data_IF_578757138470
#
_entry.id   IF_578757138470
#
_cell.length_a   1.000
_cell.length_b   1.000
_cell.length_c   1.000
_cell.angle_alpha   90.00
_cell.angle_beta   90.00
_cell.angle_gamma   90.00
#
_symmetry.space_group_name_H-M   'P 1'
#
loop_
_entity.id
_entity.type
_entity.pdbx_description
1 polymer ?
#
# COMPACT_ATOMS: atom_id res chain seq x y z
N UNK A 1 -29.44 -0.36 -24.10
CA UNK A 1 -28.75 -0.51 -25.39
C UNK A 1 -27.39 -0.81 -24.20
N UNK A 2 -26.99 -2.09 -24.73
CA UNK A 2 -25.27 -1.99 -24.75
C UNK A 2 -24.35 -0.85 -25.44
N UNK A 3 -23.38 -0.22 -24.78
CA UNK A 3 -22.47 0.75 -25.51
C UNK A 3 -20.87 -0.02 -25.08
N UNK A 4 -20.56 -0.21 -26.54
CA UNK A 4 -18.99 -0.69 -26.37
C UNK A 4 -18.31 0.55 -26.93
N UNK A 5 -17.32 0.20 -26.29
CA UNK A 5 -16.05 1.21 -26.76
C UNK A 5 -15.75 0.70 -28.35
N UNK A 6 -15.25 1.33 -29.21
CA UNK A 6 -15.22 0.84 -31.16
C UNK A 6 -13.66 0.22 -30.96
N UNK A 7 -13.46 -0.75 -31.48
CA UNK A 7 -12.33 -1.74 -30.62
C UNK A 7 -10.86 -0.90 -32.18
N UNK A 8 -11.58 -0.48 -33.06
CA UNK A 8 -10.24 0.68 -34.00
C UNK A 8 -9.83 1.27 -33.34
N UNK A 9 -10.17 2.46 -31.98
CA UNK A 9 -9.64 3.22 -31.10
C UNK A 9 -8.17 3.23 -30.43
N UNK A 10 -7.65 1.71 -30.01
CA UNK A 10 -7.05 1.30 -29.23
C UNK A 10 -5.64 1.57 -29.64
N UNK A 11 -5.60 2.31 -30.55
CA UNK A 11 -4.48 2.46 -31.50
C UNK A 11 -3.79 3.27 -30.38
N UNK A 12 -4.39 4.48 -29.96
CA UNK A 12 -3.71 5.25 -29.05
C UNK A 12 -4.07 5.31 -27.97
N UNK A 13 -4.25 4.56 -26.59
CA UNK A 13 -4.82 4.53 -25.12
C UNK A 13 -3.55 5.44 -24.23
N UNK A 14 -4.21 6.18 -23.58
CA UNK A 14 -3.17 7.17 -22.65
C UNK A 14 -3.93 6.13 -21.19
N UNK A 15 -3.09 5.47 -20.10
CA UNK A 15 -3.25 5.32 -18.90
C UNK A 15 -4.04 6.49 -18.02
N UNK A 16 -5.30 6.27 -17.41
CA UNK A 16 -5.74 7.17 -16.34
C UNK A 16 -5.69 6.16 -15.24
N UNK A 17 -5.72 6.45 -14.16
CA UNK A 17 -5.53 6.12 -12.43
C UNK A 17 -6.97 5.55 -12.04
N UNK A 18 -7.01 4.94 -11.73
CA UNK A 18 -8.59 3.95 -11.42
C UNK A 18 -9.16 4.97 -10.33
N UNK A 19 -8.71 5.56 -9.35
CA UNK A 19 -9.18 6.17 -8.27
C UNK A 19 -10.12 7.47 -9.07
N UNK A 20 -9.40 7.94 -10.15
CA UNK A 20 -9.84 9.26 -11.13
C UNK A 20 -11.36 8.45 -11.75
N UNK A 21 -11.59 7.37 -11.35
CA UNK A 21 -12.52 6.42 -11.88
C UNK A 21 -13.81 6.26 -11.34
N UNK A 22 -13.06 6.11 -10.09
CA UNK A 22 -13.88 5.17 -8.62
C UNK A 22 -14.08 6.06 -7.43
N UNK A 23 -13.53 7.41 -7.72
CA UNK A 23 -13.74 8.21 -6.91
C UNK A 23 -14.21 10.03 -7.18
N UNK A 24 -13.83 10.36 -8.08
CA UNK A 24 -13.78 11.49 -8.97
C UNK A 24 -14.62 11.45 -10.04
N UNK A 25 -15.28 10.75 -10.38
CA UNK A 25 -16.34 10.57 -11.63
C UNK A 25 -17.56 11.24 -11.01
N UNK A 26 -17.91 11.11 -9.80
CA UNK A 26 -19.36 11.96 -9.47
C UNK A 26 -19.19 12.89 -9.13
N UNK A 27 -18.34 13.65 -8.62
CA UNK A 27 -17.91 14.95 -7.75
C UNK A 27 -17.02 15.81 -8.94
N UNK A 28 -16.86 15.52 -9.94
CA UNK A 28 -16.06 16.22 -11.14
C UNK A 28 -17.16 16.77 -11.96
N UNK A 29 -17.13 18.32 -12.11
CA UNK A 29 -18.01 18.84 -13.28
C UNK A 29 -17.50 18.16 -14.73
N UNK A 30 -18.19 17.95 -15.68
CA UNK A 30 -18.02 17.43 -16.85
C UNK A 30 -16.99 18.17 -17.71
N UNK A 31 -16.21 19.00 -17.70
CA UNK A 31 -15.35 20.21 -17.68
C UNK A 31 -14.13 19.74 -17.56
N UNK A 32 -14.34 19.81 -15.61
CA UNK A 32 -12.74 19.23 -15.45
C UNK A 32 -12.12 17.84 -15.65
N UNK A 33 -13.38 17.21 -16.09
CA UNK A 33 -12.63 15.57 -17.01
C UNK A 33 -11.95 15.58 -18.17
N UNK A 34 -12.96 16.79 -19.14
CA UNK A 34 -12.66 16.84 -20.20
C UNK A 34 -11.42 17.56 -20.02
N UNK A 35 -10.97 18.51 -19.55
CA UNK A 35 -9.47 19.42 -18.74
C UNK A 35 -8.44 18.03 -18.59
N UNK A 36 -8.56 17.04 -17.72
CA UNK A 36 -7.70 16.20 -17.22
C UNK A 36 -7.67 14.86 -18.08
N UNK A 37 -8.32 14.50 -19.24
CA UNK A 37 -8.19 13.60 -20.44
C UNK A 37 -7.74 14.09 -21.61
N UNK A 38 -7.33 15.86 -21.57
CA UNK A 38 -6.49 16.44 -22.45
C UNK A 38 -4.95 16.32 -21.82
N UNK A 39 -4.70 16.49 -20.35
CA UNK A 39 -3.74 17.07 -20.01
C UNK A 39 -2.60 15.41 -20.14
N UNK A 40 -3.86 14.39 -19.78
CA UNK A 40 -2.73 12.89 -19.82
C UNK A 40 -3.06 12.57 -20.77
N UNK A 41 -3.35 13.26 -21.69
CA UNK A 41 -3.17 13.06 -23.53
C UNK A 41 -2.08 13.51 -23.85
N UNK A 42 -1.20 14.67 -23.74
CA UNK A 42 -0.43 15.63 -24.30
C UNK A 42 0.06 16.87 -22.93
N UNK A 43 0.55 15.94 -21.95
CA UNK A 43 1.12 17.09 -21.05
C UNK A 43 1.24 18.30 -20.95
N UNK A 44 2.45 18.23 -22.41
CA UNK A 44 3.84 19.48 -22.59
C UNK A 44 2.63 20.65 -23.34
N UNK A 45 1.56 20.26 -24.20
CA UNK A 45 0.70 20.92 -25.50
C UNK A 45 -0.43 21.35 -24.05
N UNK A 46 -1.00 20.84 -22.87
CA UNK A 46 -2.20 21.40 -21.95
C UNK A 46 -1.39 22.00 -20.89
N UNK A 47 0.06 21.95 -20.85
CA UNK A 47 -0.08 22.96 -19.19
C UNK A 47 -0.23 23.94 -19.19
N UNK A 48 -0.66 24.74 -20.42
CA UNK A 48 -1.53 26.45 -19.97
C UNK A 48 -3.03 26.13 -19.87
N UNK A 49 -3.35 26.55 -18.94
CA UNK A 49 -5.06 26.50 -19.25
C UNK A 49 -6.00 27.86 -20.29
N UNK A 50 -5.35 28.46 -20.70
CA UNK A 50 -5.15 28.73 -21.98
C UNK A 50 -4.99 27.98 -23.49
N UNK A 51 -4.31 27.15 -23.46
CA UNK A 51 -4.52 25.69 -24.45
C UNK A 51 -5.49 25.60 -24.32
N UNK A 52 -6.14 24.49 -22.88
CA UNK A 52 -7.17 24.08 -22.61
C UNK A 52 -8.72 24.70 -23.40
N UNK A 53 -8.83 25.66 -22.91
CA UNK A 53 -9.66 26.50 -22.60
C UNK A 53 -10.46 26.77 -24.47
N UNK A 54 -9.17 27.35 -25.25
CA UNK A 54 -9.14 27.30 -26.59
C UNK A 54 -9.63 26.16 -27.43
N UNK A 55 -9.27 24.61 -26.71
CA UNK A 55 -9.91 23.33 -27.22
C UNK A 55 -10.78 22.98 -27.24
N UNK A 56 -11.44 23.52 -25.37
CA UNK A 56 -13.07 22.82 -25.26
C UNK A 56 -13.76 23.89 -25.81
N UNK A 57 -13.44 25.42 -25.79
CA UNK A 57 -14.34 25.84 -26.36
C UNK A 57 -15.32 26.97 -25.17
N UNK A 58 -14.37 26.58 -23.59
CA UNK A 58 -15.01 27.05 -22.64
C UNK A 58 -14.32 28.19 -21.75
N UNK A 59 -14.49 29.21 -21.57
CA UNK A 59 -13.69 30.56 -20.62
C UNK A 59 -12.32 29.76 -19.87
N UNK A 60 -11.32 30.52 -19.41
CA UNK A 60 -10.45 30.72 -18.87
C UNK A 60 -10.47 30.39 -17.72
N UNK A 61 -11.36 31.22 -16.94
CA UNK A 61 -11.89 30.92 -15.53
C UNK A 61 -12.25 29.25 -14.85
N UNK A 62 -13.27 28.65 -16.10
CA UNK A 62 -14.23 27.69 -15.62
C UNK A 62 -13.18 26.17 -15.96
N UNK A 63 -12.10 26.88 -16.59
CA UNK A 63 -10.75 25.97 -17.21
C UNK A 63 -9.42 25.89 -15.69
N UNK A 64 -9.80 27.20 -15.55
CA UNK A 64 -8.57 27.31 -14.11
C UNK A 64 -8.99 26.59 -12.63
N UNK A 65 -9.83 26.83 -12.74
CA UNK A 65 -11.10 26.32 -11.79
C UNK A 65 -11.30 24.78 -11.73
N UNK A 66 -11.20 24.68 -12.73
CA UNK A 66 -11.22 23.01 -13.20
C UNK A 66 -10.15 22.17 -12.80
N UNK A 67 -9.10 22.76 -13.50
CA UNK A 67 -7.60 22.44 -13.13
C UNK A 67 -6.93 22.62 -11.59
N UNK A 68 -7.71 23.86 -10.77
CA UNK A 68 -7.63 24.25 -9.35
C UNK A 68 -8.20 22.83 -8.29
N UNK A 69 -9.24 22.55 -8.81
CA UNK A 69 -9.90 21.26 -8.13
C UNK A 69 -9.22 20.23 -8.10
N UNK A 70 -8.18 19.44 -9.30
CA UNK A 70 -7.28 18.63 -9.76
C UNK A 70 -6.45 18.50 -8.65
N UNK A 71 -5.70 19.92 -8.78
CA UNK A 71 -4.58 20.35 -7.83
C UNK A 71 -5.00 19.93 -6.34
N UNK A 72 -6.12 20.55 -5.89
CA UNK A 72 -6.58 20.24 -4.43
C UNK A 72 -6.83 18.80 -4.42
N UNK A 73 -7.72 18.12 -5.50
CA UNK A 73 -7.81 16.36 -5.21
C UNK A 73 -6.59 15.85 -5.02
N UNK A 74 -4.99 16.45 -5.48
CA UNK A 74 -4.11 16.14 -5.38
C UNK A 74 -3.67 15.03 -6.42
N UNK A 75 -4.49 15.01 -7.59
CA UNK A 75 -4.77 14.34 -8.72
C UNK A 75 -2.97 15.09 -10.17
N UNK A 76 -3.07 16.24 -9.45
CA UNK A 76 -2.32 17.50 -10.47
C UNK A 76 -1.36 17.89 -9.21
N UNK A 77 0.06 17.43 -9.83
CA UNK A 77 1.20 18.60 -8.78
C UNK A 77 1.54 19.66 -9.78
N UNK A 78 1.32 20.55 -9.22
CA UNK A 78 1.82 22.40 -9.67
C UNK A 78 3.90 21.79 -9.68
N UNK A 79 4.30 21.91 -10.91
CA UNK A 79 5.43 21.50 -11.28
C UNK A 79 6.21 23.32 -11.89
N UNK A 80 5.64 24.21 -10.75
CA UNK A 80 6.57 25.68 -10.57
C UNK A 80 8.10 24.91 -10.61
N UNK A 81 8.95 25.46 -11.41
CA UNK A 81 10.23 25.10 -11.61
C UNK A 81 11.02 25.45 -10.13
N UNK A 82 11.53 25.00 -9.00
CA UNK A 82 12.44 25.39 -8.16
C UNK A 82 13.81 25.32 -8.48
N UNK A 83 14.37 27.18 -8.89
CA UNK A 83 15.47 27.57 -9.07
C UNK A 83 15.71 28.40 -7.30
N UNK A 84 16.87 27.58 -6.80
CA UNK A 84 16.97 27.71 -5.18
C UNK A 84 17.91 28.83 -5.23
N UNK A 85 18.52 29.22 -4.41
CA UNK A 85 18.35 28.95 -2.82
C UNK A 85 18.11 30.08 -1.32
N UNK A 86 18.92 30.12 -0.20
CA UNK A 86 19.60 29.16 1.00
C UNK A 86 18.97 28.76 2.05
N UNK A 87 19.52 27.77 2.93
CA UNK A 87 20.79 27.71 3.91
C UNK A 87 20.49 28.83 4.81
N UNK A 88 21.34 28.69 6.25
CA UNK A 88 21.90 27.12 6.75
C UNK A 88 21.62 26.30 7.85
N UNK A 89 21.34 25.60 8.14
CA UNK A 89 22.63 24.58 8.91
C UNK A 89 22.53 23.76 9.39
N UNK A 90 23.42 22.28 9.75
CA UNK A 90 24.73 22.62 9.86
C UNK A 90 25.08 20.69 9.38
N UNK A 91 26.69 20.59 8.62
CA UNK A 91 27.66 19.89 8.42
C UNK A 91 27.70 18.56 8.70
N UNK A 92 27.98 17.67 7.96
CA UNK A 92 28.84 16.22 8.26
C UNK A 92 28.19 14.91 7.84
N UNK A 93 27.79 14.89 6.60
CA UNK A 93 27.92 13.17 6.44
C UNK A 93 28.96 12.70 5.85
N UNK A 94 29.50 11.47 6.70
CA UNK A 94 30.43 10.43 6.79
C UNK A 94 29.92 9.57 5.44
N UNK A 95 30.63 9.42 4.36
CA UNK A 95 30.47 8.72 3.16
C UNK A 95 31.17 7.44 3.29
N UNK A 96 30.14 6.05 3.09
CA UNK A 96 30.33 4.97 2.53
C UNK A 96 29.02 4.48 1.24
N UNK A 97 29.45 3.61 0.47
CA UNK A 97 29.09 3.61 -0.82
C UNK A 97 27.73 2.57 -1.07
N UNK A 98 27.07 2.51 -1.88
CA UNK A 98 25.72 2.01 -2.13
C UNK A 98 26.04 0.68 -2.17
N UNK A 99 25.30 -0.21 -1.99
CA UNK A 99 24.25 -2.06 -2.30
C UNK A 99 23.61 -1.44 -3.65
N UNK A 100 23.27 -2.34 -4.74
CA UNK A 100 22.13 -2.08 -5.85
C UNK A 100 20.78 -2.14 -5.16
N UNK A 101 19.88 -1.37 -5.91
CA UNK A 101 18.74 -1.39 -5.37
C UNK A 101 17.87 -3.13 -5.60
N UNK A 102 16.91 -3.45 -4.58
CA UNK A 102 15.87 -4.76 -4.86
C UNK A 102 14.65 -3.77 -5.51
N UNK A 103 13.84 -4.28 -6.45
CA UNK A 103 13.13 -4.03 -6.78
C UNK A 103 11.51 -3.57 -5.90
N UNK A 104 11.13 -2.89 -6.60
CA UNK A 104 9.91 -1.61 -5.24
C UNK A 104 8.61 -2.79 -5.54
N UNK A 105 8.16 -3.44 -4.99
CA UNK A 105 7.01 -3.68 -4.63
C UNK A 105 5.44 -2.27 -4.61
N UNK A 106 4.65 -1.99 -5.61
CA UNK A 106 3.58 -1.07 -5.44
C UNK A 106 2.36 -1.37 -4.56
N UNK A 107 1.74 -0.47 -3.86
CA UNK A 107 0.04 -0.77 -3.69
C UNK A 107 0.03 -0.70 -2.28
N UNK A 108 0.13 0.21 -1.40
CA UNK A 108 -1.36 0.78 -1.07
C UNK A 108 -2.61 -0.14 -0.43
N UNK A 109 -2.52 -0.70 1.13
CA UNK A 109 -3.64 -0.90 1.74
C UNK A 109 -4.48 0.05 2.55
N UNK A 110 -5.37 0.04 2.72
CA UNK A 110 -5.94 1.07 3.32
C UNK A 110 -5.65 2.02 4.42
N UNK A 111 -5.62 3.29 4.56
CA UNK A 111 -4.94 4.07 5.56
C UNK A 111 -5.59 3.97 6.99
N UNK A 112 -5.00 3.73 7.53
CA UNK A 112 -5.16 3.64 9.03
C UNK A 112 -4.86 4.64 9.31
N UNK A 113 -5.96 5.20 10.53
CA UNK A 113 -5.37 6.29 11.50
C UNK A 113 -3.47 6.11 11.87
N UNK A 114 -2.89 7.29 11.54
CA UNK A 114 -1.25 6.80 11.86
C UNK A 114 -1.17 7.50 13.22
N UNK A 115 -1.11 6.98 14.53
CA UNK A 115 -0.87 7.27 15.29
C UNK A 115 0.32 8.23 15.68
N UNK A 116 0.54 9.22 16.30
CA UNK A 116 1.67 10.36 16.40
C UNK A 116 2.37 9.39 17.32
N UNK A 117 3.75 9.48 17.53
CA UNK A 117 4.53 8.42 17.83
C UNK A 117 4.78 8.76 19.49
N UNK A 118 4.01 9.58 20.05
CA UNK A 118 3.77 10.29 21.42
C UNK A 118 3.05 9.24 22.23
N UNK A 119 1.67 9.49 21.00
CA UNK A 119 0.21 8.75 21.49
C UNK A 119 0.66 7.10 21.24
N UNK A 120 1.12 6.54 20.59
CA UNK A 120 1.28 5.23 20.59
C UNK A 120 2.32 4.63 22.01
N UNK A 121 3.49 4.71 22.24
CA UNK A 121 4.11 5.19 23.37
C UNK A 121 2.96 5.51 24.75
N UNK A 122 2.56 6.31 24.75
CA UNK A 122 1.95 6.87 26.20
C UNK A 122 1.07 5.14 26.56
N UNK A 123 0.06 4.94 24.94
CA UNK A 123 -0.74 3.75 25.56
C UNK A 123 -0.20 2.95 25.70
N UNK A 124 0.91 2.44 25.18
CA UNK A 124 1.58 1.09 25.68
C UNK A 124 2.29 1.03 27.39
N UNK A 125 2.66 1.99 27.83
CA UNK A 125 2.97 2.49 28.97
C UNK A 125 1.48 2.71 29.86
N UNK A 126 0.35 2.82 29.17
CA UNK A 126 -1.00 2.96 29.80
C UNK A 126 -1.52 1.43 29.91
N UNK A 127 -1.44 0.68 29.32
CA UNK A 127 -1.80 -0.29 29.11
C UNK A 127 -1.04 -1.37 29.40
N UNK A 128 -1.21 -2.09 30.76
CA UNK A 128 -0.18 -3.38 31.00
C UNK A 128 -0.28 -4.43 29.95
N UNK A 129 -1.42 -5.06 29.48
CA UNK A 129 -1.63 -5.82 28.14
C UNK A 129 -0.38 -5.31 27.04
N UNK A 130 -0.49 -4.54 26.70
CA UNK A 130 0.68 -3.95 25.60
C UNK A 130 1.94 -4.22 25.64
N UNK A 131 1.77 -3.51 27.12
CA UNK A 131 3.63 -3.64 27.48
C UNK A 131 4.00 -4.98 27.84
N UNK A 132 3.10 -6.11 28.48
CA UNK A 132 3.48 -7.61 28.31
C UNK A 132 3.62 -8.18 26.79
N UNK A 133 2.72 -7.16 25.96
CA UNK A 133 2.86 -8.18 24.55
C UNK A 133 4.39 -7.62 24.00
N UNK A 134 4.35 -6.37 24.11
CA UNK A 134 5.48 -5.90 23.83
C UNK A 134 7.13 -6.18 24.23
N UNK A 135 6.97 -7.28 24.93
CA UNK A 135 8.09 -7.78 26.01
C UNK A 135 8.41 -9.14 25.21
N UNK A 136 7.01 -9.96 25.20
CA UNK A 136 6.59 -11.42 24.84
C UNK A 136 7.34 -11.13 22.75
N UNK A 137 6.76 -9.97 22.23
CA UNK A 137 7.20 -9.80 20.93
C UNK A 137 8.54 -9.44 20.43
N UNK A 138 9.72 -8.22 21.45
CA UNK A 138 10.68 -8.69 21.60
C UNK A 138 11.66 -9.96 21.75
N UNK A 139 10.86 -10.99 22.26
CA UNK A 139 11.84 -11.95 22.98
C UNK A 139 11.60 -12.93 21.49
N UNK A 140 10.55 -12.69 20.99
CA UNK A 140 10.36 -13.98 19.82
C UNK A 140 10.77 -12.92 18.46
N UNK A 141 11.32 -11.91 18.63
CA UNK A 141 11.95 -11.26 17.07
C UNK A 141 13.16 -11.13 17.63
N UNK A 142 13.86 -11.30 18.56
CA UNK A 142 15.14 -10.98 18.97
C UNK A 142 15.98 -9.63 18.71
N UNK A 143 14.87 -9.03 19.16
CA UNK A 143 15.00 -7.20 18.48
C UNK A 143 14.01 -6.77 19.18
N UNK A 144 14.31 -5.19 19.61
CA UNK A 144 13.80 -4.00 20.20
C UNK A 144 12.82 -3.74 19.12
N UNK A 145 11.74 -3.52 19.94
CA UNK A 145 10.49 -2.47 18.37
C UNK A 145 10.61 -1.53 18.66
N UNK A 146 11.07 -0.90 17.12
CA UNK A 146 11.09 0.59 16.63
C UNK A 146 9.84 0.58 16.98
N UNK A 147 9.94 2.57 16.60
CA UNK A 147 8.53 3.33 17.13
C UNK A 147 7.85 3.19 15.63
N UNK A 148 7.90 2.76 14.57
CA UNK A 148 6.92 1.94 13.63
C UNK A 148 6.50 0.85 13.87
N UNK A 149 7.20 -0.09 14.46
CA UNK A 149 6.43 -1.39 14.94
C UNK A 149 5.73 -1.22 16.03
N UNK A 150 5.66 -0.30 16.68
CA UNK A 150 4.76 0.21 17.88
C UNK A 150 3.62 0.75 17.49
N UNK A 151 3.92 1.38 16.59
CA UNK A 151 2.46 1.72 15.67
C UNK A 151 1.52 0.93 15.26
N UNK A 152 2.12 -0.12 14.55
CA UNK A 152 1.44 -1.28 13.80
C UNK A 152 0.75 -1.92 14.76
N UNK A 153 1.94 -2.60 16.16
CA UNK A 153 1.48 -3.29 17.11
C UNK A 153 0.18 -2.75 17.83
N UNK A 154 -0.08 -1.57 18.49
CA UNK A 154 -1.17 -0.48 19.17
C UNK A 154 -2.21 -0.39 18.11
N UNK A 155 -2.24 -0.59 16.57
CA UNK A 155 -3.52 -0.65 16.08
C UNK A 155 -3.63 -1.75 15.78
N UNK A 156 -3.25 -2.96 15.61
CA UNK A 156 -3.31 -4.47 15.49
C UNK A 156 -4.37 -4.86 16.99
N UNK A 157 -3.84 -3.96 17.78
CA UNK A 157 -4.26 -4.22 19.39
C UNK A 157 -5.67 -3.04 19.25
N UNK A 158 -5.85 -2.21 19.03
CA UNK A 158 -6.91 -1.18 19.04
C UNK A 158 -7.91 -0.43 17.79
N UNK A 159 -7.13 -1.01 16.67
CA UNK A 159 -8.04 -0.46 15.73
C UNK A 159 -8.31 -1.66 14.78
N UNK A 160 -7.83 -2.78 14.71
CA UNK A 160 -8.53 -3.88 14.49
C UNK A 160 -8.83 -4.99 15.84
N UNK A 161 -8.92 -4.76 16.55
CA UNK A 161 -9.33 -5.49 18.15
C UNK A 161 -9.16 -6.73 18.24
N UNK A 162 -7.85 -7.18 18.02
CA UNK A 162 -7.32 -8.25 17.91
C UNK A 162 -6.54 -8.23 18.98
N UNK A 163 -7.36 -10.22 19.67
CA UNK A 163 -6.62 -10.38 21.18
C UNK A 163 -5.04 -10.62 20.95
N UNK A 164 -4.41 -10.18 22.20
CA UNK A 164 -2.55 -10.74 22.10
C UNK A 164 -2.55 -12.20 21.54
N UNK A 165 -2.84 -13.24 22.00
CA UNK A 165 -3.25 -14.36 21.41
C UNK A 165 -2.88 -14.39 19.68
N UNK A 166 -3.97 -13.91 18.85
CA UNK A 166 -3.81 -13.44 17.56
C UNK A 166 -2.47 -12.91 17.02
N UNK A 167 -2.16 -11.98 17.79
CA UNK A 167 -1.09 -10.95 17.12
C UNK A 167 0.31 -11.99 17.97
N UNK A 168 0.13 -12.71 18.86
CA UNK A 168 1.84 -13.77 18.73
C UNK A 168 1.80 -14.72 17.79
N UNK A 169 0.56 -15.21 17.92
CA UNK A 169 0.18 -16.28 16.20
C UNK A 169 1.10 -15.77 15.21
N UNK A 170 0.25 -14.76 14.98
CA UNK A 170 0.55 -13.65 13.29
C UNK A 170 1.79 -13.82 13.27
N UNK A 171 2.44 -13.06 14.49
CA UNK A 171 3.94 -12.74 14.09
C UNK A 171 4.87 -13.97 14.28
N UNK A 172 4.76 -14.92 15.26
CA UNK A 172 5.33 -16.65 15.15
C UNK A 172 5.33 -16.73 13.57
N UNK A 173 4.13 -17.07 13.06
CA UNK A 173 3.67 -17.65 11.60
C UNK A 173 4.45 -16.91 10.68
N UNK A 174 4.80 -15.35 10.80
CA UNK A 174 5.74 -14.48 9.64
C UNK A 174 6.90 -14.65 10.27
N UNK A 175 7.64 -15.02 11.53
CA UNK A 175 8.75 -15.24 11.37
C UNK A 175 9.05 -16.85 10.79
N UNK A 176 8.43 -17.73 11.22
CA UNK A 176 8.67 -19.16 10.73
C UNK A 176 8.52 -19.36 9.09
N UNK A 177 7.67 -18.38 8.16
CA UNK A 177 7.73 -18.28 6.90
C UNK A 177 9.01 -17.45 6.38
N UNK A 178 9.87 -16.87 7.46
CA UNK A 178 10.58 -15.94 6.69
C UNK A 178 10.52 -14.69 6.45
N UNK A 179 9.70 -13.92 6.86
CA UNK A 179 9.31 -12.33 7.12
C UNK A 179 8.80 -11.98 8.34
N UNK A 180 9.40 -11.60 9.04
CA UNK A 180 9.49 -10.96 10.40
C UNK A 180 9.47 -9.47 10.23
N UNK A 181 8.29 -9.04 9.86
CA UNK A 181 8.19 -7.44 9.46
C UNK A 181 6.81 -7.24 10.03
N UNK A 182 7.08 -6.28 11.23
CA UNK A 182 5.21 -6.15 11.73
C UNK A 182 4.44 -5.56 10.12
N UNK A 183 4.89 -4.39 9.38
CA UNK A 183 4.15 -4.06 8.56
C UNK A 183 4.11 -4.70 7.55
N UNK A 184 4.39 -6.69 7.53
CA UNK A 184 4.40 -7.34 6.86
C UNK A 184 2.96 -8.20 7.34
N UNK A 185 3.19 -8.71 9.32
CA UNK A 185 2.22 -9.06 9.58
C UNK A 185 0.74 -8.10 9.66
N UNK A 186 0.83 -6.40 9.67
CA UNK A 186 -0.21 -6.06 9.24
C UNK A 186 -1.29 -6.01 8.33
N UNK A 187 -0.31 -6.95 6.87
CA UNK A 187 -1.31 -6.87 5.89
C UNK A 187 -1.51 -8.22 5.80
N UNK A 188 -0.94 -9.41 6.54
CA UNK A 188 -1.77 -10.41 6.70
C UNK A 188 -2.52 -10.81 8.06
N UNK A 189 -2.81 -9.99 8.84
CA UNK A 189 -3.79 -9.87 9.60
C UNK A 189 -5.31 -9.21 9.27
N UNK A 190 -4.89 -8.06 8.13
CA UNK A 190 -6.08 -7.71 7.35
C UNK A 190 -6.81 -8.26 6.65
N UNK A 191 -6.02 -9.35 5.69
CA UNK A 191 -6.19 -10.69 5.01
C UNK A 191 -7.08 -11.63 5.45
N UNK A 192 -6.43 -11.76 6.77
CA UNK A 192 -7.10 -12.97 7.59
C UNK A 192 -8.56 -12.39 8.20
N UNK A 193 -8.21 -11.22 8.49
CA UNK A 193 -9.48 -10.91 8.96
C UNK A 193 -11.13 -10.75 7.82
N UNK A 194 -10.22 -10.38 6.83
CA UNK A 194 -11.07 -10.37 5.45
C UNK A 194 -11.71 -11.91 5.04
N UNK A 195 -10.47 -12.58 5.48
CA UNK A 195 -11.17 -14.20 5.44
C UNK A 195 -12.03 -14.78 6.24
N UNK A 196 -12.55 -14.22 7.28
CA UNK A 196 -13.38 -14.31 8.47
C UNK A 196 -12.69 -15.32 9.60
N UNK A 197 -11.46 -15.16 9.06
CA UNK A 197 -10.80 -15.84 10.87
C UNK A 197 -10.25 -14.94 11.88
N UNK A 198 -11.28 -15.91 12.84
CA UNK A 198 -11.28 -15.15 14.08
C UNK A 198 -10.34 -16.15 14.81
N UNK A 199 -10.56 -15.40 16.39
CA UNK A 199 -9.31 -15.70 17.60
C UNK A 199 -9.38 -17.54 17.99
N UNK A 200 -10.21 -17.78 18.26
CA UNK A 200 -10.56 -19.63 17.97
C UNK A 200 -10.25 -20.25 16.62
N UNK A 201 -10.24 -19.48 15.67
CA UNK A 201 -9.63 -20.40 13.97
C UNK A 201 -8.04 -20.03 13.84
N UNK A 202 -7.45 -18.78 15.12
CA UNK A 202 -6.09 -18.46 14.33
C UNK A 202 -4.96 -19.85 14.30
N UNK A 203 -4.83 -20.21 15.49
CA UNK A 203 -4.27 -21.61 15.36
C UNK A 203 -4.62 -22.62 14.09
N UNK A 204 -5.16 -23.34 14.10
CA UNK A 204 -5.96 -24.11 12.97
C UNK A 204 -5.53 -23.20 11.21
N UNK A 205 -5.85 -21.85 11.52
CA UNK A 205 -5.26 -21.05 9.84
C UNK A 205 -4.25 -21.77 9.51
N UNK A 206 -3.29 -21.06 10.79
CA UNK A 206 -1.64 -21.45 10.76
C UNK A 206 -1.21 -22.52 10.20
N UNK A 207 -1.53 -23.59 11.29
CA UNK A 207 -1.37 -25.19 10.51
C UNK A 207 -2.07 -25.75 9.90
N UNK A 208 -3.00 -25.25 8.92
CA UNK A 208 -3.41 -25.35 8.17
C UNK A 208 -2.14 -24.74 6.28
N UNK A 209 -1.58 -23.49 6.95
CA UNK A 209 -0.85 -22.94 5.79
C UNK A 209 0.45 -23.30 5.98
N UNK A 210 0.95 -23.64 7.27
CA UNK A 210 2.41 -24.34 7.16
C UNK A 210 1.82 -26.03 6.74
N UNK A 211 1.02 -26.79 6.93
CA UNK A 211 0.71 -27.55 6.23
C UNK A 211 0.63 -27.78 4.50
N UNK A 212 0.49 -27.04 4.21
CA UNK A 212 0.18 -26.83 2.66
C UNK A 212 1.36 -26.46 2.52
N UNK A 213 2.13 -25.62 2.96
CA UNK A 213 3.82 -25.27 2.46
C UNK A 213 4.66 -26.31 2.60
N UNK A 214 4.37 -27.41 3.60
CA UNK A 214 4.77 -28.49 3.79
C UNK A 214 4.83 -29.64 2.45
N UNK A 215 3.38 -29.58 1.90
CA UNK A 215 3.18 -30.75 1.33
C UNK A 215 3.32 -29.86 -0.18
N UNK A 216 3.53 -28.46 -0.52
CA UNK A 216 4.43 -27.77 -1.66
C UNK A 216 5.71 -28.23 -1.73
N UNK A 217 6.17 -28.48 -0.48
CA UNK A 217 7.85 -29.03 -0.44
C UNK A 217 8.11 -30.37 -0.99
N UNK A 218 6.91 -31.36 -0.83
CA UNK A 218 7.17 -32.61 -0.90
C UNK A 218 6.74 -32.66 -2.44
N UNK A 219 5.67 -32.34 -2.99
CA UNK A 219 5.12 -32.21 -4.58
C UNK A 219 6.32 -31.70 -4.92
N UNK A 220 7.11 -30.60 -4.69
CA UNK A 220 8.40 -29.94 -5.58
C UNK A 220 9.38 -30.87 -5.36
N UNK A 221 9.45 -31.35 -4.13
CA UNK A 221 11.19 -32.76 -4.34
C UNK A 221 10.51 -33.76 -5.29
N UNK A 222 9.32 -34.57 -5.14
CA UNK A 222 8.55 -35.53 -5.77
C UNK A 222 8.47 -35.34 -7.45
N UNK A 223 8.28 -33.77 -8.45
CA UNK A 223 8.83 -33.72 -9.40
C UNK A 223 10.27 -33.03 -9.84
N UNK A 224 10.94 -33.26 -8.92
CA UNK A 224 12.48 -32.93 -8.77
C UNK A 224 12.42 -31.14 -10.01
N UNK A 225 11.55 -30.43 -9.08
CA UNK A 225 11.54 -28.67 -9.53
C UNK A 225 12.41 -27.96 -8.43
N UNK A 226 13.56 -27.80 -8.22
CA UNK A 226 14.19 -27.38 -7.31
C UNK A 226 14.58 -26.15 -7.86
N UNK A 227 14.56 -25.45 -8.76
CA UNK A 227 14.77 -24.58 -9.22
C UNK A 227 14.11 -22.97 -9.79
N UNK A 228 13.12 -23.33 -9.09
CA UNK A 228 11.73 -22.49 -9.18
C UNK A 228 10.51 -22.55 -7.63
N UNK A 229 9.84 -21.74 -7.56
CA UNK A 229 8.40 -21.46 -7.05
C UNK A 229 7.65 -22.04 -7.78
N UNK A 230 6.38 -22.74 -7.30
CA UNK A 230 5.25 -23.02 -7.33
C UNK A 230 4.33 -21.55 -7.86
N UNK A 231 3.76 -21.82 -9.04
CA UNK A 231 3.00 -20.84 -10.11
C UNK A 231 1.82 -20.63 -9.23
N UNK A 232 0.60 -20.10 -8.79
CA UNK A 232 -0.62 -19.76 -8.27
C UNK A 232 -1.35 -21.01 -8.61
N UNK A 233 -1.37 -21.22 -9.97
CA UNK A 233 -2.61 -22.61 -10.43
C UNK A 233 -2.00 -23.80 -10.15
N UNK A 234 -0.43 -24.48 -9.87
CA UNK A 234 0.19 -25.42 -9.18
C UNK A 234 -0.14 -25.79 -7.75
N UNK A 235 0.00 -24.67 -6.82
CA UNK A 235 -0.38 -23.90 -5.68
C UNK A 235 -2.34 -24.50 -5.05
N UNK A 236 -3.04 -24.23 -6.96
CA UNK A 236 -4.10 -24.02 -6.10
C UNK A 236 -4.49 -25.55 -6.58
N UNK A 237 -3.90 -26.66 -6.90
CA UNK A 237 -3.62 -27.75 -7.34
C UNK A 237 -3.20 -28.81 -6.03
N UNK A 238 -2.70 -28.53 -5.17
CA UNK A 238 -1.76 -28.84 -4.23
C UNK A 238 -2.94 -28.89 -3.06
N UNK A 239 -3.75 -27.71 -3.30
CA UNK A 239 -4.59 -27.67 -1.88
C UNK A 239 -6.08 -28.29 -2.18
N UNK A 240 -6.15 -28.50 -2.30
CA UNK A 240 -7.39 -29.19 -3.45
C UNK A 240 -7.35 -30.77 -2.53
#
# INVERSE_FOLDING_TARGET
>A
MSFSVNPALWRQVFAVPSDIADRHIKLCSGVALKCLLLLLRDPETFGDPAAIAKRLGQPVSEVSDALAYWVESGVLCRSEGEETPVSPDNSAASQAPNPPPAPALPAVAPQRPRYPRDEAVALVEGDKTLSDLVGELQSLLGKLLTSADLDVLVALYSFYSLSPHYILTLINYCILIGRPSMGYAEKVAASWIADGVDDEGIDRHVDRLLLRRTNEGKVRAAFGITDRNLTSREREYIAT
#
